data_IF_168661746671
#
_entry.id   IF_168661746671
#
_cell.length_a   1.000
_cell.length_b   1.000
_cell.length_c   1.000
_cell.angle_alpha   90.00
_cell.angle_beta   90.00
_cell.angle_gamma   90.00
#
_symmetry.space_group_name_H-M   'P 1'
#
loop_
_entity.id
_entity.type
_entity.pdbx_description
1 polymer ?
#
# COMPACT_ATOMS: atom_id res chain seq x y z
N UNK A 1 -34.94 -8.71 31.22
CA UNK A 1 -34.48 -7.58 30.04
C UNK A 1 -34.03 -8.30 28.93
N UNK A 2 -34.61 -8.48 27.75
CA UNK A 2 -34.33 -8.75 26.34
C UNK A 2 -33.20 -8.31 25.95
N UNK A 3 -32.29 -8.82 25.42
CA UNK A 3 -31.08 -7.90 25.33
C UNK A 3 -30.67 -8.65 23.49
N UNK A 4 -31.69 -9.66 22.87
CA UNK A 4 -31.58 -9.97 21.51
C UNK A 4 -31.13 -8.83 20.47
N UNK A 5 -31.84 -7.57 20.96
CA UNK A 5 -31.72 -6.14 19.78
C UNK A 5 -29.78 -6.04 19.56
N UNK A 6 -29.55 -5.79 21.38
CA UNK A 6 -28.91 -5.64 21.42
C UNK A 6 -27.04 -6.26 21.10
N UNK A 7 -27.48 -7.86 21.01
CA UNK A 7 -26.56 -8.72 20.49
C UNK A 7 -26.58 -9.00 19.17
N UNK A 8 -27.51 -8.20 18.15
CA UNK A 8 -27.95 -8.07 16.64
C UNK A 8 -26.46 -7.18 16.63
N UNK A 9 -26.77 -5.85 17.12
CA UNK A 9 -26.50 -5.31 16.99
C UNK A 9 -24.29 -5.20 16.95
N UNK A 10 -24.23 -5.89 18.61
CA UNK A 10 -22.80 -5.89 18.10
C UNK A 10 -22.68 -6.94 16.94
N UNK A 11 -23.45 -7.75 17.14
CA UNK A 11 -22.84 -8.72 15.61
C UNK A 11 -22.45 -7.88 14.17
N UNK A 12 -23.95 -7.69 14.15
CA UNK A 12 -23.48 -6.50 13.06
C UNK A 12 -22.48 -5.65 12.69
N UNK A 13 -21.84 -5.19 14.09
CA UNK A 13 -20.82 -4.09 13.74
C UNK A 13 -19.18 -4.70 13.50
N UNK A 14 -19.48 -6.12 14.35
CA UNK A 14 -18.35 -6.95 14.30
C UNK A 14 -18.27 -7.20 12.85
N UNK A 15 -19.23 -7.69 12.12
CA UNK A 15 -19.52 -8.16 11.06
C UNK A 15 -18.87 -7.25 9.93
N UNK A 16 -19.41 -6.07 9.86
CA UNK A 16 -18.85 -4.96 9.05
C UNK A 16 -17.70 -4.13 9.44
N UNK A 17 -17.09 -4.35 10.28
CA UNK A 17 -15.64 -4.31 10.99
C UNK A 17 -14.92 -4.91 10.17
N UNK A 18 -15.53 -6.25 10.27
CA UNK A 18 -14.65 -7.12 9.61
C UNK A 18 -14.31 -7.61 7.88
N UNK A 19 -16.06 -7.17 7.54
CA UNK A 19 -15.87 -7.23 6.03
C UNK A 19 -15.21 -5.51 5.89
N UNK A 20 -15.68 -4.62 5.69
CA UNK A 20 -14.42 -3.61 5.62
C UNK A 20 -13.04 -3.15 6.22
N UNK A 21 -12.41 -3.47 6.96
CA UNK A 21 -11.29 -3.28 7.20
C UNK A 21 -10.63 -4.56 6.72
N UNK A 22 -11.03 -5.43 6.78
CA UNK A 22 -10.27 -6.44 6.24
C UNK A 22 -9.98 -6.78 4.76
N UNK A 23 -11.45 -6.55 4.35
CA UNK A 23 -10.79 -5.84 2.30
C UNK A 23 -9.91 -5.10 1.91
N UNK A 24 -9.92 -4.51 3.08
CA UNK A 24 -8.47 -3.07 2.69
C UNK A 24 -7.61 -3.59 3.15
N UNK A 25 -7.15 -4.08 4.32
CA UNK A 25 -6.18 -4.93 4.83
C UNK A 25 -5.72 -5.71 3.66
N UNK A 26 -6.23 -6.94 3.20
CA UNK A 26 -6.20 -8.01 1.85
C UNK A 26 -5.62 -7.27 0.48
N UNK A 27 -6.62 -6.33 0.32
CA UNK A 27 -6.23 -5.05 -0.80
C UNK A 27 -4.31 -4.86 -0.63
N UNK A 28 -4.34 -3.93 0.33
CA UNK A 28 -3.44 -3.38 0.89
C UNK A 28 -2.10 -4.61 0.38
N UNK A 29 -2.17 -5.33 1.16
CA UNK A 29 -0.75 -6.85 1.35
C UNK A 29 -0.93 -7.12 -0.43
N UNK A 30 -2.06 -7.36 -1.24
CA UNK A 30 -2.38 -7.65 -2.78
C UNK A 30 -1.47 -6.98 -3.32
N UNK A 31 -1.92 -5.44 -3.29
CA UNK A 31 -1.00 -4.61 -3.79
C UNK A 31 0.57 -4.12 -3.76
N UNK A 32 0.67 -4.13 -2.36
CA UNK A 32 2.24 -4.32 -1.65
C UNK A 32 2.91 -5.66 -2.89
N UNK A 33 2.73 -6.38 -2.66
CA UNK A 33 3.40 -7.77 -3.33
C UNK A 33 3.61 -7.37 -4.49
N UNK A 34 2.82 -7.23 -5.75
CA UNK A 34 2.44 -6.69 -6.79
C UNK A 34 3.75 -5.45 -7.04
N UNK A 35 3.52 -4.11 -5.96
CA UNK A 35 4.52 -3.01 -6.31
C UNK A 35 6.01 -3.92 -5.75
N UNK A 36 6.28 -4.39 -4.72
CA UNK A 36 7.51 -5.15 -4.78
C UNK A 36 8.08 -5.84 -6.40
N UNK A 37 7.21 -7.09 -6.56
CA UNK A 37 7.84 -7.63 -7.64
C UNK A 37 8.05 -6.47 -8.91
N UNK A 38 6.73 -5.30 -9.21
CA UNK A 38 7.59 -4.58 -10.20
C UNK A 38 8.60 -3.89 -9.65
N UNK A 39 9.04 -3.29 -8.77
CA UNK A 39 10.27 -2.64 -8.18
C UNK A 39 11.79 -4.05 -8.57
N UNK A 40 11.24 -5.04 -7.86
CA UNK A 40 12.90 -5.91 -8.16
C UNK A 40 12.84 -6.09 -9.50
N UNK A 41 11.89 -6.05 -10.84
CA UNK A 41 11.97 -6.28 -12.22
C UNK A 41 12.86 -5.28 -12.67
N UNK A 42 12.72 -4.04 -11.65
CA UNK A 42 13.18 -3.10 -12.26
C UNK A 42 14.38 -2.66 -11.95
N UNK A 43 15.18 -2.98 -10.98
CA UNK A 43 16.32 -2.70 -10.16
C UNK A 43 16.75 -4.22 -9.08
N UNK A 44 17.76 -4.48 -9.01
CA UNK A 44 18.07 -5.79 -8.22
C UNK A 44 18.71 -4.65 -6.69
N UNK A 45 18.15 -4.46 -5.91
CA UNK A 45 18.42 -4.15 -4.48
C UNK A 45 17.83 -4.90 -3.30
N UNK A 46 18.50 -4.89 -2.13
CA UNK A 46 18.32 -5.66 -1.06
C UNK A 46 16.79 -5.55 -0.90
N UNK A 47 15.64 -6.36 -0.39
CA UNK A 47 14.01 -6.27 -0.61
C UNK A 47 13.46 -5.08 0.56
N UNK A 48 14.70 -4.99 1.63
CA UNK A 48 14.09 -3.87 2.88
C UNK A 48 14.64 -2.59 2.30
N UNK A 49 15.24 -2.04 1.08
CA UNK A 49 15.15 -1.04 0.42
C UNK A 49 14.23 -0.57 -0.29
N UNK A 50 13.41 -2.00 -1.13
CA UNK A 50 12.18 -1.77 -1.83
C UNK A 50 11.24 -1.59 -0.90
N UNK A 51 10.87 -1.85 0.24
CA UNK A 51 10.08 -1.92 1.41
C UNK A 51 10.07 -0.56 2.10
N UNK A 52 11.30 0.40 2.36
CA UNK A 52 11.43 1.29 2.47
C UNK A 52 10.54 2.51 1.53
N UNK A 53 11.32 2.19 0.56
CA UNK A 53 10.89 3.34 -0.61
C UNK A 53 8.70 3.04 -0.97
N UNK A 54 8.45 1.79 -0.68
CA UNK A 54 7.08 2.02 -0.67
C UNK A 54 6.98 2.64 0.13
N UNK A 55 7.17 2.27 1.53
CA UNK A 55 6.56 3.01 2.99
C UNK A 55 6.83 4.62 2.14
N UNK A 56 8.09 4.84 1.92
CA UNK A 56 7.72 6.28 1.99
C UNK A 56 7.05 7.09 0.94
N UNK A 57 7.05 6.70 0.34
CA UNK A 57 6.00 6.55 -1.04
C UNK A 57 4.63 7.18 -0.67
N UNK A 58 3.91 5.83 0.36
CA UNK A 58 2.92 5.81 0.89
C UNK A 58 2.35 6.79 2.15
N UNK A 59 3.88 7.04 2.96
CA UNK A 59 3.34 8.36 3.76
C UNK A 59 3.93 9.62 3.25
N UNK A 60 3.92 9.63 2.17
CA UNK A 60 4.09 11.16 1.48
C UNK A 60 3.19 11.16 0.59
N UNK A 61 2.17 11.04 0.02
CA UNK A 61 1.41 11.14 -1.29
C UNK A 61 2.30 10.82 -2.33
N UNK A 62 2.90 10.11 -2.69
CA UNK A 62 3.84 9.29 -3.36
C UNK A 62 5.06 10.24 -3.99
N UNK A 63 5.60 11.10 -2.59
CA UNK A 63 6.66 11.78 -2.85
C UNK A 63 8.27 11.97 -2.32
N UNK A 64 9.08 11.41 -2.98
CA UNK A 64 10.39 10.98 -2.31
C UNK A 64 11.09 12.43 -1.77
N UNK A 65 10.75 13.09 -0.70
CA UNK A 65 11.63 14.84 -0.36
C UNK A 65 13.28 14.32 -1.21
N UNK A 66 13.57 15.50 -1.87
CA UNK A 66 14.96 16.01 -1.99
C UNK A 66 16.31 15.18 -0.89
N UNK A 67 15.79 15.00 0.50
CA UNK A 67 16.53 14.92 1.71
C UNK A 67 16.42 13.21 1.44
N UNK A 68 14.93 12.82 1.72
CA UNK A 68 14.96 11.42 1.89
C UNK A 68 15.42 10.47 0.48
N UNK A 69 15.43 11.12 -0.53
CA UNK A 69 16.37 10.62 -1.61
C UNK A 69 17.67 10.36 -1.35
N UNK A 70 18.34 11.92 -1.31
CA UNK A 70 19.87 11.98 -0.82
C UNK A 70 20.44 11.01 0.23
N UNK A 71 19.43 11.19 1.23
CA UNK A 71 19.79 10.13 2.48
C UNK A 71 19.73 8.22 2.18
N UNK A 72 18.92 8.13 1.38
CA UNK A 72 18.69 6.08 1.55
C UNK A 72 18.88 5.91 0.16
N UNK A 73 18.76 6.49 -0.90
CA UNK A 73 18.80 6.42 -2.44
C UNK A 73 19.59 7.42 -3.57
N UNK A 74 20.54 7.55 -2.94
CA UNK A 74 21.50 8.55 -3.68
C UNK A 74 22.67 7.42 -4.84
N UNK A 75 22.35 6.03 -4.60
CA UNK A 75 22.93 5.45 -5.69
C UNK A 75 21.60 5.30 -6.75
N UNK A 76 20.90 5.27 -6.82
CA UNK A 76 19.58 5.66 -7.60
C UNK A 76 19.93 6.63 -8.87
N UNK A 77 20.22 5.96 -10.19
CA UNK A 77 19.63 6.83 -11.26
C UNK A 77 17.96 7.89 -11.25
N UNK A 78 18.02 9.00 -11.95
CA UNK A 78 16.60 9.57 -11.89
C UNK A 78 15.56 8.04 -12.55
N UNK A 79 16.08 7.99 -13.89
CA UNK A 79 15.57 6.98 -14.28
C UNK A 79 14.67 5.89 -13.28
N UNK A 80 15.70 4.92 -13.02
CA UNK A 80 15.10 3.87 -11.58
C UNK A 80 14.25 4.64 -10.84
N UNK A 81 14.65 5.61 -10.53
CA UNK A 81 13.54 6.39 -9.00
C UNK A 81 12.11 6.57 -9.61
N UNK A 82 12.12 7.38 -11.37
CA UNK A 82 10.47 7.57 -11.85
C UNK A 82 10.50 6.41 -11.91
N UNK A 83 10.77 5.05 -12.41
CA UNK A 83 10.26 4.00 -13.14
C UNK A 83 9.77 3.20 -11.12
N UNK A 84 10.28 3.40 -10.50
CA UNK A 84 9.79 2.89 -9.13
C UNK A 84 8.55 3.37 -8.29
N UNK A 85 9.06 4.84 -8.95
CA UNK A 85 7.39 5.91 -7.91
C UNK A 85 7.04 5.09 -8.92
N UNK A 86 6.58 5.18 -10.82
CA UNK A 86 5.29 4.40 -10.91
C UNK A 86 4.95 3.66 -10.73
N UNK A 87 6.18 2.49 -10.31
CA UNK A 87 5.23 1.03 -9.95
C UNK A 87 4.77 1.16 -8.87
N UNK A 88 4.89 2.17 -7.68
CA UNK A 88 4.30 2.32 -6.86
C UNK A 88 2.99 3.46 -6.78
N UNK A 89 2.73 4.12 -7.59
CA UNK A 89 1.83 4.80 -8.50
C UNK A 89 0.53 3.87 -9.05
N UNK A 90 1.22 2.64 -9.89
CA UNK A 90 0.31 1.78 -10.51
C UNK A 90 -0.31 0.80 -9.41
N UNK A 91 0.88 -0.04 -8.06
CA UNK A 91 0.28 -1.15 -7.54
C UNK A 91 -0.84 0.08 -6.60
N UNK A 92 -0.78 1.23 -6.39
CA UNK A 92 -1.96 1.72 -5.94
C UNK A 92 -2.94 2.50 -6.06
N UNK A 93 -3.20 2.75 -7.45
CA UNK A 93 -3.97 3.44 -8.13
C UNK A 93 -4.97 2.41 -8.95
N UNK A 94 -5.86 2.16 -8.18
CA UNK A 94 -7.04 1.57 -8.80
C UNK A 94 -8.01 2.43 -8.72
N UNK A 95 -8.96 2.66 -9.97
CA UNK A 95 -10.38 3.25 -9.37
C UNK A 95 -11.19 1.59 -8.47
N UNK A 96 -11.89 2.95 -7.47
CA UNK A 96 -13.02 1.66 -7.27
C UNK A 96 -13.37 1.03 -8.06
N UNK A 97 -13.25 0.26 -8.05
CA UNK A 97 -14.33 -1.44 -9.03
C UNK A 97 -15.58 -1.02 -7.73
N UNK A 98 -16.43 -0.24 -8.51
CA UNK A 98 -18.48 -0.50 -7.51
C UNK A 98 -18.69 -1.39 -8.06
N UNK A 99 -18.39 -2.38 -6.75
CA UNK A 99 -19.20 -3.24 -6.75
C UNK A 99 -20.95 -2.50 -6.39
N UNK A 100 -21.43 -2.92 -8.02
CA UNK A 100 -22.55 -2.89 -8.40
C UNK A 100 -23.36 -4.15 -8.05
#
# INVERSE_FOLDING_TARGET
MDMTPQAEALYEFVIKTIEEEFVEELSFLVNYDKTKKAIQDIIDIPDRMIDLFIQLCLQSNGSLSARKRSSHFDFLTDEELVAMKQAVKDGYNRPNEEFS
#
